data_IF_587208046714
#
_entry.id   IF_587208046714
#
_cell.length_a   1.000
_cell.length_b   1.000
_cell.length_c   1.000
_cell.angle_alpha   90.00
_cell.angle_beta   90.00
_cell.angle_gamma   90.00
#
_symmetry.space_group_name_H-M   'P 1'
#
loop_
_entity.id
_entity.type
_entity.pdbx_description
1 polymer ?
#
# COMPACT_ATOMS: atom_id res chain seq x y z
N UNK A 1 9.08 4.94 0.68
CA UNK A 1 9.71 6.26 0.87
C UNK A 1 11.07 6.03 0.09
N UNK A 2 11.83 5.52 0.75
CA UNK A 2 13.85 5.41 0.37
C UNK A 2 13.70 5.31 -1.43
N UNK A 3 12.87 4.73 -1.91
CA UNK A 3 12.74 4.95 -3.22
C UNK A 3 12.99 6.33 -4.33
N UNK A 4 12.11 6.58 -3.27
CA UNK A 4 11.08 8.42 -3.51
C UNK A 4 12.20 9.06 -3.70
N UNK A 5 12.45 9.32 -2.63
CA UNK A 5 13.70 10.06 -1.71
C UNK A 5 15.02 10.08 -2.71
N UNK A 6 15.48 8.72 -2.85
CA UNK A 6 16.74 8.40 -3.56
C UNK A 6 16.42 8.80 -5.01
N UNK A 7 15.76 8.21 -5.48
CA UNK A 7 15.42 7.89 -7.17
C UNK A 7 14.86 9.55 -8.10
N UNK A 8 13.96 10.17 -7.11
CA UNK A 8 13.09 11.25 -7.75
C UNK A 8 13.13 12.21 -6.81
N UNK A 9 14.07 12.37 -5.84
CA UNK A 9 14.91 13.65 -5.18
C UNK A 9 13.43 14.64 -4.38
N UNK A 10 12.69 13.70 -4.05
CA UNK A 10 11.45 14.00 -2.95
C UNK A 10 12.55 14.66 -1.85
N UNK A 11 11.35 15.58 -0.77
CA UNK A 11 11.22 15.05 0.79
C UNK A 11 10.61 13.73 1.36
N UNK A 12 10.63 13.20 1.74
CA UNK A 12 10.29 12.29 2.33
C UNK A 12 10.52 11.79 3.26
N UNK A 13 9.08 11.57 4.20
CA UNK A 13 9.38 11.01 5.62
C UNK A 13 8.60 9.75 6.13
N UNK A 14 8.84 8.68 6.78
CA UNK A 14 8.07 7.43 7.02
C UNK A 14 8.20 7.48 8.79
N UNK A 15 6.69 7.32 8.97
CA UNK A 15 6.49 7.02 10.27
C UNK A 15 6.08 5.54 10.46
N UNK A 16 6.04 4.70 11.71
CA UNK A 16 5.35 3.35 11.54
C UNK A 16 4.74 3.20 13.16
N UNK A 17 4.10 2.71 13.27
CA UNK A 17 2.89 2.30 14.15
C UNK A 17 2.77 0.83 14.50
N UNK A 18 2.96 0.20 15.38
CA UNK A 18 2.88 -0.68 16.24
C UNK A 18 2.32 -0.72 17.29
N UNK A 19 1.38 -2.24 17.41
CA UNK A 19 0.20 -1.97 18.53
C UNK A 19 1.14 -2.82 19.43
N UNK A 20 0.80 -2.67 21.10
CA UNK A 20 1.84 -2.81 21.94
C UNK A 20 1.56 -4.44 22.02
N UNK A 21 0.72 -5.63 21.16
CA UNK A 21 0.13 -6.77 21.14
C UNK A 21 1.60 -7.31 20.90
N UNK A 22 2.38 -8.57 21.66
CA UNK A 22 3.31 -9.45 21.49
C UNK A 22 3.05 -10.11 20.15
N UNK A 23 1.90 -10.77 19.67
CA UNK A 23 1.46 -11.09 18.11
C UNK A 23 -0.09 -10.44 17.82
N UNK A 24 -0.16 -10.19 16.76
CA UNK A 24 -1.46 -10.36 16.18
C UNK A 24 -1.65 -8.69 16.14
N UNK A 25 -1.12 -7.68 16.73
CA UNK A 25 -1.58 -6.53 16.64
C UNK A 25 -1.59 -5.66 15.26
N UNK A 26 -2.31 -4.90 15.14
CA UNK A 26 -2.48 -4.21 13.91
C UNK A 26 -1.53 -2.99 13.65
N UNK A 27 -0.76 -3.08 12.72
CA UNK A 27 0.60 -2.38 12.00
C UNK A 27 0.06 -1.20 10.80
N UNK A 28 0.87 -0.27 11.14
CA UNK A 28 0.39 0.75 9.85
C UNK A 28 1.98 1.65 9.71
N UNK A 29 2.25 2.00 8.45
CA UNK A 29 3.21 2.65 7.68
C UNK A 29 2.77 3.73 7.35
N UNK A 30 3.15 5.21 7.66
CA UNK A 30 2.93 6.23 7.05
C UNK A 30 3.51 6.79 6.00
N UNK A 31 3.42 7.00 5.07
CA UNK A 31 4.57 7.99 4.44
C UNK A 31 4.25 9.47 3.73
N UNK A 32 4.87 10.38 4.27
CA UNK A 32 4.11 11.90 3.75
C UNK A 32 5.52 11.97 2.13
N UNK A 33 5.19 12.57 1.03
CA UNK A 33 6.46 12.86 -0.24
C UNK A 33 5.63 14.22 0.05
N UNK A 34 6.68 15.29 -0.41
CA UNK A 34 6.97 16.65 -1.13
C UNK A 34 8.03 17.27 -1.91
N UNK A 35 8.08 17.84 -2.49
CA UNK A 35 8.37 18.55 -3.55
C UNK A 35 9.58 19.58 -2.34
N UNK A 36 8.51 20.07 -1.24
CA UNK A 36 9.50 21.32 -0.23
C UNK A 36 9.68 20.57 1.19
N UNK A 37 10.15 21.02 2.16
CA UNK A 37 10.82 20.97 3.43
C UNK A 37 9.29 20.31 3.91
N UNK A 38 9.16 19.05 4.54
CA UNK A 38 8.20 18.24 5.58
C UNK A 38 8.40 18.49 6.61
N UNK A 39 7.44 19.38 7.27
CA UNK A 39 7.58 19.88 8.78
C UNK A 39 6.52 19.45 9.93
N UNK A 40 5.60 18.12 9.12
CA UNK A 40 5.17 18.23 10.09
C UNK A 40 4.98 16.42 9.32
N UNK A 41 5.05 14.82 10.05
CA UNK A 41 5.69 14.06 9.97
C UNK A 41 4.54 13.16 9.28
N UNK A 42 3.23 13.27 10.56
CA UNK A 42 1.93 12.73 10.46
C UNK A 42 1.02 12.61 9.09
N UNK A 43 0.31 11.58 8.82
CA UNK A 43 -0.75 11.23 7.81
C UNK A 43 -2.22 11.43 8.19
N UNK A 44 -2.56 13.00 8.47
CA UNK A 44 -3.96 13.40 9.32
C UNK A 44 -4.81 12.44 8.19
N UNK A 45 -4.78 13.10 6.90
CA UNK A 45 -6.23 12.54 6.06
C UNK A 45 -4.67 12.27 4.39
N UNK A 46 -4.96 11.09 4.26
CA UNK A 46 -4.50 10.52 3.36
C UNK A 46 -5.02 10.42 1.86
N UNK A 47 -3.99 10.93 1.27
CA UNK A 47 -4.14 10.83 -0.46
C UNK A 47 -4.87 9.42 -1.05
N UNK A 48 -3.78 8.05 -0.20
CA UNK A 48 -3.78 7.07 -0.55
C UNK A 48 -3.59 6.12 0.21
N UNK A 49 -4.23 4.78 0.55
CA UNK A 49 -4.37 3.94 1.69
C UNK A 49 -4.59 2.50 1.19
N UNK A 50 -3.33 1.77 1.60
CA UNK A 50 -3.32 0.04 1.16
C UNK A 50 -4.07 -0.15 2.58
N UNK A 51 -4.86 -0.78 2.26
CA UNK A 51 -5.68 -2.03 2.82
C UNK A 51 -5.54 -3.31 2.65
N UNK A 52 -5.00 -3.83 3.70
CA UNK A 52 -4.03 -5.43 3.77
C UNK A 52 -5.02 -6.00 4.50
N UNK A 53 -5.81 -5.76 5.49
CA UNK A 53 -6.92 -6.05 6.06
C UNK A 53 -7.78 -5.26 6.95
N UNK A 54 -9.51 -6.13 7.11
CA UNK A 54 -9.97 -5.13 7.88
C UNK A 54 -9.82 -4.00 8.63
N UNK A 55 -8.98 -4.30 9.52
CA UNK A 55 -8.67 -3.36 10.99
C UNK A 55 -8.10 -1.80 9.87
N UNK A 56 -7.46 -1.89 8.68
CA UNK A 56 -7.34 -0.75 8.23
C UNK A 56 -8.21 -0.10 7.50
N UNK A 57 -9.37 -0.27 7.51
CA UNK A 57 -10.57 0.16 6.89
C UNK A 57 -10.91 0.60 8.20
N UNK A 58 -11.06 0.16 9.18
CA UNK A 58 -12.06 0.04 10.66
C UNK A 58 -11.17 1.25 11.45
N UNK A 59 -9.59 1.47 10.95
CA UNK A 59 -9.33 2.49 11.75
C UNK A 59 -8.84 3.99 11.00
N UNK A 60 -9.07 3.85 9.85
CA UNK A 60 -8.87 5.14 9.14
C UNK A 60 -10.02 5.52 8.04
N UNK A 61 -10.90 4.44 8.03
CA UNK A 61 -12.29 4.43 6.74
C UNK A 61 -12.76 6.17 7.02
N UNK A 62 -12.92 6.29 8.31
CA UNK A 62 -13.46 7.77 8.72
C UNK A 62 -12.35 8.91 8.32
N UNK A 63 -11.34 8.61 8.15
CA UNK A 63 -10.82 9.95 8.04
C UNK A 63 -10.14 10.29 6.70
N UNK A 64 -10.86 9.23 5.78
CA UNK A 64 -10.85 9.65 4.18
C UNK A 64 -11.22 10.79 3.92
N UNK A 65 -10.62 11.47 3.23
CA UNK A 65 -11.41 12.48 2.27
C UNK A 65 -11.69 12.43 1.24
N UNK A 66 -12.93 13.03 0.34
CA UNK A 66 -13.61 13.07 -1.39
C UNK A 66 -11.90 13.16 -2.12
N UNK A 67 -12.05 12.15 -3.18
CA UNK A 67 -10.57 12.29 -3.73
C UNK A 67 -9.47 11.34 -3.54
N UNK A 68 -10.00 10.35 -2.08
CA UNK A 68 -8.45 9.52 -1.74
C UNK A 68 -8.55 8.16 -2.32
N UNK A 69 -7.79 7.81 -2.98
CA UNK A 69 -7.52 6.19 -3.38
C UNK A 69 -6.79 5.30 -2.46
N UNK A 70 -8.16 4.24 -2.54
CA UNK A 70 -7.78 2.93 -1.88
C UNK A 70 -7.37 1.92 -2.51
N UNK A 71 -6.13 0.98 -2.34
CA UNK A 71 -6.22 -0.48 -3.12
C UNK A 71 -6.45 -1.07 -1.64
N UNK A 72 -7.75 -1.89 -1.93
CA UNK A 72 -8.07 -3.25 -0.84
C UNK A 72 -8.15 -4.52 -1.26
N UNK A 73 -7.31 -5.36 -0.32
CA UNK A 73 -7.28 -6.75 -0.57
C UNK A 73 -8.63 -7.47 -0.99
N UNK A 74 -8.71 -8.12 -1.55
CA UNK A 74 -10.20 -8.53 -2.08
C UNK A 74 -10.25 -10.03 -0.64
N UNK A 75 -9.59 -10.36 -0.15
CA UNK A 75 -9.62 -11.62 0.55
C UNK A 75 -9.97 -10.87 1.85
N UNK A 76 -8.94 -10.25 2.62
CA UNK A 76 -8.97 -9.62 3.86
C UNK A 76 -9.84 -8.65 3.99
N UNK A 77 -10.23 -7.72 3.33
CA UNK A 77 -11.48 -6.71 3.31
C UNK A 77 -12.41 -7.05 3.00
N UNK A 78 -13.37 -6.75 3.75
CA UNK A 78 -14.81 -7.43 3.78
C UNK A 78 -16.18 -6.05 3.53
N UNK A 79 -15.66 -5.12 4.23
CA UNK A 79 -16.44 -4.14 4.58
C UNK A 79 -15.74 -2.93 4.41
N UNK A 80 -16.59 -1.59 3.36
CA UNK A 80 -15.77 -0.80 3.00
C UNK A 80 -17.10 0.30 3.33
N UNK A 81 -18.61 0.31 4.36
CA UNK A 81 -19.32 1.49 4.40
C UNK A 81 -18.75 1.81 5.51
N UNK A 82 -17.43 2.36 5.30
CA UNK A 82 -16.61 3.74 6.47
C UNK A 82 -16.03 5.06 4.98
N UNK A 83 -16.09 4.03 4.29
CA UNK A 83 -15.93 5.22 3.16
C UNK A 83 -16.93 5.96 2.47
N UNK A 84 -16.70 7.36 2.42
CA UNK A 84 -17.66 8.23 1.83
C UNK A 84 -18.02 7.98 0.07
N UNK A 85 -18.85 8.47 -0.20
CA UNK A 85 -19.43 7.79 -2.11
C UNK A 85 -18.06 8.56 -2.98
N UNK A 86 -16.89 9.89 -2.28
CA UNK A 86 -15.85 10.63 -3.21
C UNK A 86 -14.46 9.66 -2.90
N UNK A 87 -14.57 8.42 -2.67
CA UNK A 87 -13.48 7.77 -2.27
C UNK A 87 -13.60 6.79 -3.46
N UNK A 88 -12.69 6.57 -4.08
CA UNK A 88 -12.00 5.68 -5.14
C UNK A 88 -11.70 4.36 -4.17
N UNK A 89 -11.80 3.25 -4.98
CA UNK A 89 -11.62 1.82 -4.35
C UNK A 89 -11.20 0.84 -5.18
N UNK A 90 -10.34 0.62 -5.27
CA UNK A 90 -9.48 -0.36 -6.27
C UNK A 90 -9.38 -2.04 -5.69
N UNK A 91 -10.67 -2.76 -5.82
CA UNK A 91 -10.13 -4.23 -5.33
C UNK A 91 -8.72 -5.00 -6.19
N UNK A 92 -8.23 -5.44 -5.29
CA UNK A 92 -7.00 -6.00 -5.59
C UNK A 92 -6.61 -7.57 -4.92
N UNK A 93 -6.17 -8.65 -5.36
CA UNK A 93 -6.36 -9.67 -5.15
C UNK A 93 -4.59 -9.69 -4.80
N UNK A 94 -4.06 -8.75 -4.01
CA UNK A 94 -2.97 -8.82 -3.22
C UNK A 94 -2.56 -10.67 -2.25
N UNK A 95 -3.35 -10.85 -1.90
CA UNK A 95 -3.14 -11.89 -0.79
C UNK A 95 -2.99 -13.10 -1.49
N UNK A 96 -4.23 -13.08 -2.12
CA UNK A 96 -3.94 -14.35 -3.58
C UNK A 96 -2.65 -14.65 -4.12
N UNK A 97 -2.00 -13.09 -5.20
CA UNK A 97 -1.19 -13.24 -5.69
C UNK A 97 0.31 -13.23 -5.18
N UNK A 98 0.50 -12.54 -3.67
CA UNK A 98 1.15 -13.16 -2.97
C UNK A 98 1.37 -14.83 -2.40
N UNK A 99 0.51 -15.59 -2.42
CA UNK A 99 0.26 -17.15 -2.23
C UNK A 99 0.59 -17.69 -3.64
N UNK A 100 0.19 -17.02 -4.75
CA UNK A 100 0.47 -17.60 -6.04
C UNK A 100 2.34 -17.62 -6.39
N UNK A 101 3.01 -16.68 -5.84
CA UNK A 101 4.63 -16.47 -5.69
C UNK A 101 5.13 -17.30 -4.59
N UNK A 102 4.02 -17.99 -4.02
CA UNK A 102 4.83 -18.66 -2.86
C UNK A 102 5.26 -18.28 -1.52
N UNK A 103 4.74 -17.28 -1.08
CA UNK A 103 4.58 -16.52 -0.22
C UNK A 103 3.48 -15.82 0.63
N UNK A 104 2.62 -16.23 1.40
CA UNK A 104 1.56 -14.64 1.59
C UNK A 104 2.27 -13.91 2.56
N UNK A 105 3.61 -13.57 3.18
CA UNK A 105 4.25 -12.74 3.88
C UNK A 105 4.66 -11.44 2.95
N UNK A 106 4.35 -11.92 1.40
CA UNK A 106 4.78 -11.13 0.24
C UNK A 106 3.70 -10.11 -0.37
N UNK A 107 2.38 -10.29 0.35
CA UNK A 107 1.62 -9.37 0.60
C UNK A 107 1.61 -8.20 0.16
N UNK A 108 2.62 -7.36 1.39
CA UNK A 108 2.67 -6.12 0.88
C UNK A 108 3.87 -5.79 -0.11
N UNK A 109 4.70 -6.45 -0.40
CA UNK A 109 5.35 -6.60 -1.56
C UNK A 109 4.81 -6.51 -2.65
N UNK A 110 3.77 -7.58 -2.62
CA UNK A 110 2.73 -7.38 -4.54
C UNK A 110 1.89 -5.99 -4.12
N UNK A 111 1.52 -5.38 -2.91
CA UNK A 111 1.18 -4.40 -3.02
C UNK A 111 2.04 -2.82 -3.37
N UNK A 112 3.60 -3.23 -3.09
CA UNK A 112 4.27 -1.74 -3.25
C UNK A 112 4.32 -2.11 -4.97
N UNK A 113 4.53 -3.44 -5.37
CA UNK A 113 4.04 -3.52 -7.13
C UNK A 113 2.83 -2.99 -7.75
N UNK A 114 1.71 -3.03 -6.74
CA UNK A 114 -0.10 -2.37 -7.45
C UNK A 114 0.57 -0.85 -7.13
N UNK A 115 0.78 -0.08 -5.77
CA UNK A 115 0.72 1.25 -6.04
C UNK A 115 1.78 1.47 -6.79
N UNK A 116 3.14 1.00 -7.40
CA UNK A 116 3.72 2.12 -8.28
C UNK A 116 3.66 1.85 -9.37
N UNK A 117 2.39 1.13 -10.11
CA UNK A 117 1.65 0.93 -11.27
C UNK A 117 0.75 2.07 -11.21
N UNK A 118 -0.09 1.85 -10.32
CA UNK A 118 -1.36 2.77 -9.94
C UNK A 118 -0.67 4.22 -9.95
N UNK A 119 0.26 4.77 -9.70
CA UNK A 119 0.41 5.95 -9.15
C UNK A 119 1.59 6.41 -10.02
N UNK A 120 1.85 5.50 -10.96
CA UNK A 120 3.20 5.82 -11.92
C UNK A 120 4.30 6.78 -11.03
N UNK A 121 4.37 6.49 -9.56
CA UNK A 121 5.47 7.28 -8.97
C UNK A 121 7.03 6.55 -9.06
N UNK A 122 6.68 5.34 -9.23
CA UNK A 122 8.04 4.52 -9.05
C UNK A 122 7.93 3.84 -10.69
N UNK A 123 8.80 3.17 -11.35
CA UNK A 123 8.89 2.17 -12.43
C UNK A 123 9.38 0.60 -11.72
N UNK A 124 8.84 -0.21 -12.56
CA UNK A 124 9.02 -1.20 -12.44
C UNK A 124 10.57 -1.56 -11.38
N UNK A 125 11.57 -1.05 -12.30
CA UNK A 125 13.25 -1.05 -12.18
C UNK A 125 13.88 -0.19 -10.43
N UNK A 126 12.70 0.61 -10.61
CA UNK A 126 12.94 1.93 -9.13
C UNK A 126 12.55 0.67 -7.95
N UNK A 127 11.36 0.37 -8.50
CA UNK A 127 10.75 -0.33 -6.86
C UNK A 127 11.36 -1.43 -7.00
N UNK A 128 11.69 -2.51 -7.57
CA UNK A 128 12.36 -3.52 -7.48
C UNK A 128 13.59 -3.55 -6.84
N UNK A 129 14.38 -2.47 -7.48
CA UNK A 129 15.79 -1.99 -6.40
C UNK A 129 15.35 -2.46 -4.88
N UNK A 130 14.59 -0.91 -5.04
CA UNK A 130 14.32 -0.62 -3.49
C UNK A 130 13.85 -1.82 -2.55
N UNK A 131 12.81 -2.48 -2.93
CA UNK A 131 12.78 -4.13 -2.54
C UNK A 131 13.88 -5.33 -2.21
N UNK A 132 14.98 -4.87 -3.13
CA UNK A 132 16.14 -5.98 -2.98
C UNK A 132 17.20 -5.30 -2.14
N UNK A 133 17.21 -3.96 -1.68
CA UNK A 133 17.73 -3.08 -0.71
C UNK A 133 17.18 -3.63 0.52
N UNK A 134 15.51 -3.99 0.74
CA UNK A 134 15.07 -3.64 2.26
C UNK A 134 14.75 -4.75 2.29
N UNK A 135 14.38 -5.36 1.53
CA UNK A 135 14.23 -6.91 1.61
C UNK A 135 14.99 -8.62 1.40
N UNK A 136 16.49 -8.19 2.01
CA UNK A 136 17.08 -9.11 1.38
C UNK A 136 17.07 -10.63 1.62
N UNK A 137 16.15 -11.23 2.59
CA UNK A 137 15.75 -12.34 2.79
C UNK A 137 15.71 -13.52 2.31
N UNK A 138 14.70 -13.27 1.72
CA UNK A 138 14.25 -13.81 0.29
C UNK A 138 13.97 -12.94 -1.49
N UNK A 139 15.28 -12.74 -2.11
CA UNK A 139 15.48 -12.12 -2.85
C UNK A 139 14.37 -12.62 -4.42
N UNK A 140 14.39 -13.68 -4.26
CA UNK A 140 13.75 -14.10 -5.74
C UNK A 140 12.51 -14.68 -5.52
N UNK A 141 11.73 -14.45 -4.72
CA UNK A 141 10.36 -14.42 -3.74
C UNK A 141 10.02 -12.60 -3.96
N UNK A 142 10.80 -12.09 -3.12
CA UNK A 142 10.21 -10.58 -3.37
C UNK A 142 10.16 -10.03 -4.78
N UNK A 143 11.53 -10.57 -5.33
CA UNK A 143 11.15 -9.84 -6.99
C UNK A 143 9.80 -10.64 -7.97
N UNK A 144 9.86 -11.72 -7.73
CA UNK A 144 8.65 -12.00 -8.14
C UNK A 144 7.15 -11.31 -7.41
N UNK A 145 7.33 -11.19 -6.36
CA UNK A 145 5.90 -10.36 -5.46
C UNK A 145 5.65 -8.82 -5.99
N UNK A 146 6.79 -8.05 -5.89
CA UNK A 146 6.59 -6.80 -6.78
C UNK A 146 6.82 -6.72 -8.61
N UNK A 147 7.18 -7.90 -8.94
CA UNK A 147 6.28 -8.02 -10.61
C UNK A 147 5.10 -8.71 -11.00
N UNK A 148 4.50 -8.91 -9.52
CA UNK A 148 3.61 -9.75 -9.98
C UNK A 148 2.12 -8.84 -9.39
N UNK A 149 2.86 -7.99 -8.17
CA UNK A 149 2.15 -6.32 -8.09
C UNK A 149 1.75 -5.39 -9.23
N UNK A 150 3.39 -5.41 -9.87
CA UNK A 150 2.87 -4.10 -10.77
C UNK A 150 2.41 -4.96 -12.38
N UNK A 151 2.34 -5.98 -12.49
CA UNK A 151 1.32 -6.60 -13.65
C UNK A 151 -0.20 -5.95 -13.01
N UNK A 152 -0.60 -6.20 -11.83
CA UNK A 152 -1.56 -6.20 -11.82
C UNK A 152 -2.81 -4.78 -12.46
N UNK A 153 -3.63 -5.26 -13.19
CA UNK A 153 -4.99 -4.09 -13.76
C UNK A 153 -5.46 -4.18 -12.45
N UNK A 154 -5.59 -2.53 -11.77
CA UNK A 154 -6.10 -1.98 -11.35
C UNK A 154 -7.37 -1.05 -11.72
N UNK A 155 -8.75 -1.86 -11.60
CA UNK A 155 -9.95 -1.15 -11.84
C UNK A 155 -10.90 -0.74 -10.57
N UNK A 156 -11.20 0.68 -11.03
CA UNK A 156 -12.03 1.45 -9.83
C UNK A 156 -13.77 0.61 -9.84
N UNK A 157 -13.43 0.02 -8.40
CA UNK A 157 -14.90 -0.89 -7.76
C UNK A 157 -15.95 -0.20 -8.40
N UNK A 158 -16.62 -0.74 -9.51
CA UNK A 158 -18.42 -0.31 -10.06
C UNK A 158 -18.56 -1.10 -9.00
N UNK A 159 -19.10 -0.22 -7.98
CA UNK A 159 -21.13 -0.44 -7.60
C UNK A 159 -21.26 -1.94 -6.74
N UNK A 160 -19.79 -2.17 -5.90
CA UNK A 160 -20.19 -3.57 -4.76
C UNK A 160 -20.52 -2.47 -3.93
N UNK A 161 -21.93 -2.24 -4.17
CA UNK A 161 -22.67 -1.80 -2.71
C UNK A 161 -22.84 -2.64 -1.57
N UNK A 162 -22.35 -2.07 -0.77
CA UNK A 162 -22.64 -3.05 0.37
C UNK A 162 -23.72 -3.96 0.73
#
# INVERSE_FOLDING_TARGET
AEALGVVRDFQVVQTQFYASNITGGASCGDVVVADENITFPWVLEPDLLIALAQDAVDGHGAKMRPGTTVIADDIMVTNLSLFGEDVTVHWAPLTRTADEVGSRRCANIVALGALSQLTGLLDLAQVSKAVASRAPGKPETNRRAVEAGYALQLTPAEGRAA
#
